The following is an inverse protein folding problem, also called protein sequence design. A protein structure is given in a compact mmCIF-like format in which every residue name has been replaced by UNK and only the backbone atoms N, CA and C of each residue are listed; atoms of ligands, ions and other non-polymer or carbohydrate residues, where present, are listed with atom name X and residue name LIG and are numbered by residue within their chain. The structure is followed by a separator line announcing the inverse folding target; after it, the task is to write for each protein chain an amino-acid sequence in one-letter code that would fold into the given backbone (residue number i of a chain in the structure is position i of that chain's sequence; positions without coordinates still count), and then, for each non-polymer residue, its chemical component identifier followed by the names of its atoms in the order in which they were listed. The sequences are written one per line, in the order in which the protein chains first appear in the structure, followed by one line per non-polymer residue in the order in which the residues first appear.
data_IF_827898322916
#
_entry.id   IF_827898322916
#
_cell.length_a   1.000
_cell.length_b   1.000
_cell.length_c   1.000
_cell.angle_alpha   90.00
_cell.angle_beta   90.00
_cell.angle_gamma   90.00
#
_symmetry.space_group_name_H-M   'P 1'
#
loop_
_entity.id
_entity.type
_entity.pdbx_description
1 polymer ?
#
# COMPACT_ATOMS: atom_id res chain seq x y z
N UNK A 1 -17.07 -8.85 31.66
CA UNK A 1 -18.25 -9.23 29.67
C UNK A 1 -17.66 -7.75 29.27
N UNK A 2 -17.27 -7.65 28.01
CA UNK A 2 -17.27 -6.53 27.52
C UNK A 2 -17.62 -6.44 25.73
N UNK A 3 -19.42 -6.08 25.77
CA UNK A 3 -19.57 -5.86 24.44
C UNK A 3 -18.70 -5.03 23.72
N UNK A 4 -17.95 -5.77 22.68
CA UNK A 4 -18.34 -5.21 21.32
C UNK A 4 -19.53 -4.36 20.49
N UNK A 5 -19.06 -3.03 20.48
CA UNK A 5 -20.00 -2.36 19.85
C UNK A 5 -19.91 -2.83 17.81
N UNK A 6 -20.75 -3.52 17.73
CA UNK A 6 -20.74 -3.78 16.10
C UNK A 6 -20.98 -1.98 15.47
N UNK A 7 -19.80 -1.77 14.71
CA UNK A 7 -20.14 -1.17 13.63
C UNK A 7 -21.01 -0.81 13.10
N UNK A 8 -21.98 0.49 13.23
CA UNK A 8 -23.27 0.18 11.92
C UNK A 8 -22.94 0.42 11.27
N UNK A 9 -22.25 0.01 10.05
CA UNK A 9 -22.60 0.30 8.42
C UNK A 9 -23.81 1.44 8.39
N UNK A 10 -23.90 2.43 8.08
CA UNK A 10 -24.75 3.56 7.04
C UNK A 10 -24.71 3.45 6.11
N UNK A 11 -25.05 2.11 5.72
CA UNK A 11 -25.47 1.55 4.14
C UNK A 11 -27.42 1.77 4.49
N UNK A 12 -27.84 2.49 3.38
CA UNK A 12 -29.79 2.45 3.68
C UNK A 12 -30.32 3.44 3.88
N UNK A 13 -29.48 4.62 4.66
CA UNK A 13 -30.49 5.56 5.11
C UNK A 13 -30.81 6.81 3.91
N UNK A 14 -32.14 6.79 3.47
CA UNK A 14 -33.04 7.77 2.80
C UNK A 14 -32.45 9.29 2.68
N UNK A 15 -31.90 9.78 1.48
CA UNK A 15 -31.54 11.22 1.66
C UNK A 15 -32.67 12.41 2.68
N UNK A 16 -32.28 13.08 3.59
CA UNK A 16 -32.72 14.12 4.31
C UNK A 16 -33.88 14.65 3.81
N UNK A 17 -34.46 14.95 4.13
CA UNK A 17 -35.50 15.92 3.82
C UNK A 17 -35.53 17.43 3.76
N UNK A 18 -34.22 17.50 4.73
CA UNK A 18 -33.60 19.25 4.83
C UNK A 18 -32.58 19.29 3.89
N UNK A 19 -32.25 17.85 3.11
CA UNK A 19 -31.26 18.21 2.18
C UNK A 19 -31.44 19.01 0.91
N UNK A 20 -30.78 20.33 0.31
CA UNK A 20 -31.04 21.07 -0.83
C UNK A 20 -31.66 19.87 -2.29
N UNK A 21 -31.00 19.28 -2.08
CA UNK A 21 -30.74 18.03 -3.36
C UNK A 21 -31.69 17.49 -3.12
N UNK A 22 -32.35 16.70 -2.18
CA UNK A 22 -33.82 16.06 -1.98
C UNK A 22 -34.83 17.11 -2.33
N UNK A 23 -34.92 18.24 -2.06
CA UNK A 23 -35.95 19.32 -2.37
C UNK A 23 -35.74 19.85 -3.95
N UNK A 24 -34.50 19.57 -4.46
CA UNK A 24 -34.12 20.21 -5.94
C UNK A 24 -35.09 18.70 -6.90
N UNK A 25 -35.19 17.55 -6.18
CA UNK A 25 -35.33 16.06 -6.95
C UNK A 25 -36.72 16.40 -6.70
N UNK A 26 -37.32 16.45 -5.73
CA UNK A 26 -39.04 16.67 -5.20
C UNK A 26 -39.50 18.16 -6.29
N UNK A 27 -38.90 19.06 -6.53
CA UNK A 27 -38.94 19.91 -7.26
C UNK A 27 -39.72 19.67 -8.88
N UNK A 28 -38.31 19.28 -8.90
CA UNK A 28 -38.13 18.13 -10.70
C UNK A 28 -39.33 17.69 -11.04
N UNK A 29 -39.79 16.90 -9.64
CA UNK A 29 -41.06 15.67 -10.01
C UNK A 29 -40.37 14.27 -9.30
N UNK A 30 -39.40 14.37 -8.81
CA UNK A 30 -39.28 13.18 -8.79
C UNK A 30 -39.66 12.65 -7.33
N UNK A 31 -40.11 11.57 -7.29
CA UNK A 31 -40.98 11.28 -6.10
C UNK A 31 -39.90 10.15 -4.56
N UNK A 32 -39.78 10.37 -3.71
CA UNK A 32 -39.16 9.13 -2.66
C UNK A 32 -39.73 8.25 -2.83
N UNK A 33 -38.17 7.55 -3.15
CA UNK A 33 -38.96 5.52 -2.61
C UNK A 33 -38.61 5.48 -4.23
N UNK A 34 -39.05 6.13 -5.16
CA UNK A 34 -38.88 5.72 -7.23
C UNK A 34 -37.27 5.63 -7.59
N UNK A 35 -37.01 5.25 -8.61
CA UNK A 35 -36.03 5.03 -9.37
C UNK A 35 -35.66 6.61 -10.24
N UNK A 36 -34.98 6.34 -10.41
CA UNK A 36 -35.00 8.05 -11.75
C UNK A 36 -35.19 7.71 -13.42
N UNK A 37 -35.18 8.25 -14.34
CA UNK A 37 -35.79 7.99 -15.23
C UNK A 37 -37.27 7.85 -16.01
N UNK A 38 -37.14 7.97 -17.27
CA UNK A 38 -38.67 8.09 -17.54
C UNK A 38 -40.18 7.11 -16.91
N UNK A 39 -39.44 5.92 -17.35
CA UNK A 39 -40.11 4.80 -16.16
C UNK A 39 -39.61 4.32 -14.83
N UNK A 40 -39.03 5.19 -14.01
CA UNK A 40 -38.51 4.69 -12.70
C UNK A 40 -37.79 3.58 -12.88
N UNK A 41 -37.11 3.65 -14.16
CA UNK A 41 -35.83 2.39 -13.83
C UNK A 41 -34.88 2.37 -13.16
N UNK A 42 -34.40 3.29 -12.66
CA UNK A 42 -32.88 3.69 -12.19
C UNK A 42 -32.57 2.85 -10.71
N UNK A 43 -31.72 2.71 -10.54
CA UNK A 43 -31.38 1.80 -9.18
C UNK A 43 -32.48 2.85 -8.22
N UNK A 44 -32.53 1.81 -7.20
CA UNK A 44 -32.80 3.13 -5.80
C UNK A 44 -31.69 3.43 -5.03
N UNK A 45 -30.97 1.70 -4.69
CA UNK A 45 -29.44 1.96 -3.93
C UNK A 45 -28.42 2.29 -4.69
N UNK A 46 -27.38 3.16 -4.33
CA UNK A 46 -26.16 3.60 -4.62
C UNK A 46 -25.65 1.99 -5.21
N UNK A 47 -24.52 2.32 -5.94
CA UNK A 47 -23.88 0.99 -6.27
C UNK A 47 -22.37 1.22 -4.99
N UNK A 48 -22.41 -0.20 -4.75
CA UNK A 48 -21.33 -0.36 -3.87
C UNK A 48 -19.68 -0.57 -4.36
N UNK A 49 -18.76 0.40 -3.58
CA UNK A 49 -17.31 0.27 -4.31
C UNK A 49 -16.64 -0.53 -3.39
N UNK A 50 -15.70 -1.22 -3.74
CA UNK A 50 -14.84 -1.94 -3.17
C UNK A 50 -13.61 -1.25 -3.26
N UNK A 51 -12.86 -0.96 -2.46
CA UNK A 51 -11.96 -0.59 -1.90
C UNK A 51 -10.45 -1.41 -2.43
N UNK A 52 -9.97 -0.75 -3.32
CA UNK A 52 -8.48 -2.35 -3.44
C UNK A 52 -7.28 -1.80 -2.50
N UNK A 53 -7.38 -2.58 -1.57
CA UNK A 53 -5.81 -2.17 -0.44
C UNK A 53 -4.50 -3.05 -0.72
N UNK A 54 -4.48 -3.51 -1.89
CA UNK A 54 -3.73 -4.20 -2.38
C UNK A 54 -2.75 -3.28 -3.78
N UNK A 55 -1.39 -3.70 -3.94
CA UNK A 55 -0.80 -3.13 -5.55
C UNK A 55 -0.55 -4.61 -6.22
N UNK A 56 -1.31 -5.67 -5.84
CA UNK A 56 -1.17 -6.62 -6.87
C UNK A 56 -1.99 -6.43 -7.87
N UNK A 57 -1.53 -7.39 -9.28
CA UNK A 57 -2.78 -7.37 -10.55
C UNK A 57 -4.12 -8.29 -10.20
N UNK A 58 -4.83 -7.75 -11.13
CA UNK A 58 -6.22 -8.02 -11.35
C UNK A 58 -5.86 -9.76 -11.38
N UNK A 59 -6.72 -10.36 -11.18
CA UNK A 59 -6.53 -12.55 -10.93
C UNK A 59 -5.42 -13.00 -10.39
N UNK A 60 -4.58 -11.84 -9.38
CA UNK A 60 -3.83 -12.44 -8.91
C UNK A 60 -3.74 -13.28 -7.51
N UNK A 61 -4.08 -14.60 -7.33
CA UNK A 61 -3.79 -15.48 -6.25
C UNK A 61 -3.89 -14.65 -4.78
N UNK A 62 -5.25 -14.89 -3.89
CA UNK A 62 -6.05 -13.91 -2.79
C UNK A 62 -4.70 -15.14 -1.89
N UNK A 63 -3.14 -14.20 -1.41
CA UNK A 63 -2.72 -14.89 0.06
C UNK A 63 -3.40 -14.71 0.99
N UNK A 64 -3.90 -16.18 1.29
CA UNK A 64 -4.14 -16.61 2.36
C UNK A 64 -3.46 -16.29 3.83
N UNK A 65 -3.88 -15.15 4.33
CA UNK A 65 -4.01 -14.37 5.67
C UNK A 65 -3.80 -15.55 6.34
N UNK A 66 -2.46 -16.12 7.15
CA UNK A 66 -2.31 -16.93 8.33
C UNK A 66 -2.58 -16.23 9.06
N UNK A 67 -3.86 -16.20 10.37
CA UNK A 67 -4.02 -15.78 11.36
C UNK A 67 -2.69 -15.23 12.27
N UNK A 68 -2.28 -14.62 11.97
CA UNK A 68 -0.80 -13.98 13.23
C UNK A 68 -1.93 -14.59 14.42
N UNK A 69 -1.45 -15.48 15.04
CA UNK A 69 -2.06 -15.45 16.77
C UNK A 69 -1.22 -14.41 17.62
N UNK A 70 -2.19 -13.01 17.96
CA UNK A 70 -2.02 -12.16 19.08
C UNK A 70 -1.64 -12.64 20.11
N UNK A 71 -0.61 -12.99 20.54
CA UNK A 71 -0.03 -13.14 22.00
C UNK A 71 0.32 -11.79 22.62
N UNK A 72 -0.33 -11.24 23.46
CA UNK A 72 -0.02 -10.39 24.66
C UNK A 72 0.41 -11.35 25.82
N UNK A 73 1.92 -10.73 26.06
CA UNK A 73 2.68 -10.56 27.57
C UNK A 73 3.53 -10.17 27.18
N UNK A 74 4.04 -9.24 28.43
CA UNK A 74 4.92 -8.71 28.44
C UNK A 74 6.40 -9.06 29.00
N UNK A 75 7.52 -8.34 29.22
CA UNK A 75 8.84 -8.76 29.72
C UNK A 75 9.70 -10.13 29.91
N UNK A 76 10.72 -9.99 28.51
CA UNK A 76 11.87 -10.48 28.84
C UNK A 76 13.07 -10.76 28.31
N UNK A 77 14.29 -10.74 28.40
CA UNK A 77 15.59 -10.67 27.42
C UNK A 77 15.89 -11.78 26.32
N UNK A 78 16.63 -11.83 25.93
CA UNK A 78 17.30 -12.59 24.76
C UNK A 78 17.40 -14.02 24.97
N UNK A 79 17.24 -14.40 23.48
CA UNK A 79 18.19 -15.34 22.54
C UNK A 79 17.82 -15.85 21.10
N UNK A 80 18.47 -16.13 20.20
CA UNK A 80 18.21 -16.62 18.96
C UNK A 80 17.66 -17.69 18.78
N UNK A 81 16.76 -18.11 17.88
CA UNK A 81 17.07 -18.77 16.49
C UNK A 81 15.60 -18.41 16.19
N UNK A 82 16.70 -19.10 14.12
CA UNK A 82 15.09 -18.57 12.86
C UNK A 82 14.06 -20.08 12.90
N UNK A 83 13.13 -19.60 12.05
CA UNK A 83 13.19 -19.36 10.42
C UNK A 83 11.80 -18.94 10.11
N UNK A 84 11.66 -17.88 8.76
CA UNK A 84 11.36 -18.23 7.36
C UNK A 84 11.74 -16.73 6.80
N UNK A 85 12.98 -16.59 6.44
CA UNK A 85 13.17 -16.15 4.71
C UNK A 85 12.45 -14.52 4.31
N UNK A 86 13.20 -13.13 4.63
CA UNK A 86 12.71 -11.98 4.12
C UNK A 86 13.82 -11.85 2.85
N UNK A 87 13.40 -12.44 1.84
CA UNK A 87 14.08 -12.55 0.56
C UNK A 87 14.06 -11.35 -0.31
N UNK A 88 12.93 -10.23 0.79
CA UNK A 88 13.15 -8.73 -0.15
C UNK A 88 14.07 -7.82 0.53
N UNK A 89 14.09 -8.34 1.40
CA UNK A 89 15.11 -7.29 2.61
C UNK A 89 16.95 -7.76 1.92
N UNK A 90 17.11 -8.83 1.74
CA UNK A 90 18.19 -9.60 1.21
C UNK A 90 18.69 -9.06 -0.38
N UNK A 91 17.84 -8.99 -1.62
CA UNK A 91 18.01 -7.86 -2.46
C UNK A 91 18.31 -7.30 -2.68
N UNK A 92 17.53 -6.19 -2.16
CA UNK A 92 17.74 -4.98 -1.63
C UNK A 92 19.36 -4.38 -1.35
N UNK A 93 19.43 -5.32 0.22
CA UNK A 93 21.52 -4.83 0.65
C UNK A 93 21.94 -5.28 -0.38
N UNK A 94 21.75 -6.26 -1.17
CA UNK A 94 22.53 -6.77 -2.26
C UNK A 94 22.62 -5.74 -3.38
N UNK A 95 21.83 -5.26 -3.51
CA UNK A 95 21.76 -4.04 -4.48
C UNK A 95 22.57 -2.35 -4.02
N UNK A 96 22.58 -2.34 -2.88
CA UNK A 96 23.61 -1.38 -2.47
C UNK A 96 25.17 -1.74 -1.98
N UNK A 97 25.34 -3.17 -1.47
CA UNK A 97 26.87 -3.14 -1.36
C UNK A 97 27.48 -3.47 -2.50
N UNK A 98 26.90 -3.93 -4.35
CA UNK A 98 27.04 -3.76 -5.31
C UNK A 98 27.88 -2.33 -5.63
N UNK A 99 26.91 -1.76 -5.37
CA UNK A 99 26.73 0.06 -6.31
C UNK A 99 27.83 0.52 -5.11
N UNK A 100 28.45 0.28 -3.80
CA UNK A 100 29.38 0.22 -3.05
C UNK A 100 30.61 -0.42 -3.29
N UNK A 101 31.09 -1.51 -4.08
CA UNK A 101 31.87 -1.93 -4.27
C UNK A 101 32.35 -1.31 -5.28
N UNK A 102 31.78 -0.95 -6.94
CA UNK A 102 31.74 -0.48 -7.81
C UNK A 102 32.55 1.01 -7.38
N UNK A 103 32.04 1.53 -6.64
CA UNK A 103 32.45 2.71 -6.44
C UNK A 103 33.61 2.75 -5.83
N UNK A 104 34.20 1.88 -5.14
CA UNK A 104 35.55 1.68 -4.45
C UNK A 104 36.27 1.12 -5.37
N UNK A 105 35.83 0.08 -6.31
CA UNK A 105 36.82 -0.02 -7.36
C UNK A 105 36.99 0.91 -8.22
N UNK A 106 36.16 2.13 -8.71
CA UNK A 106 36.44 2.93 -9.30
C UNK A 106 37.48 3.72 -9.03
N UNK A 107 37.16 3.93 -7.73
CA UNK A 107 38.36 4.94 -6.96
C UNK A 107 39.75 4.34 -6.63
N UNK A 108 39.75 2.79 -6.65
CA UNK A 108 41.11 1.85 -6.74
C UNK A 108 41.48 2.39 -7.53
N UNK A 109 41.52 2.32 -9.10
CA UNK A 109 41.27 2.20 -10.46
C UNK A 109 41.64 3.81 -10.72
N UNK A 110 40.95 4.68 -10.31
CA UNK A 110 41.28 6.55 -10.65
C UNK A 110 42.61 6.41 -9.82
N UNK A 111 43.01 6.30 -8.54
CA UNK A 111 44.32 6.19 -7.60
C UNK A 111 45.65 5.60 -8.16
N UNK A 112 45.25 4.12 -8.87
CA UNK A 112 46.05 3.57 -9.58
C UNK A 112 46.52 4.18 -10.66
N UNK A 113 45.89 4.71 -12.01
CA UNK A 113 45.73 5.22 -12.85
C UNK A 113 46.51 6.78 -12.75
N UNK A 114 46.35 7.32 -11.58
CA UNK A 114 46.92 8.73 -11.12
C UNK A 114 48.56 7.95 -10.49
N UNK A 115 48.45 7.23 -9.63
CA UNK A 115 49.99 6.75 -8.73
C UNK A 115 50.87 6.15 -10.32
N UNK A 116 49.90 5.38 -11.08
CA UNK A 116 50.77 5.46 -12.50
C UNK A 116 51.60 6.00 -13.38
N UNK A 117 50.77 6.51 -13.61
CA UNK A 117 51.02 8.45 -14.31
C UNK A 117 51.90 9.07 -13.78
N UNK A 118 52.02 8.90 -12.23
CA UNK A 118 53.06 10.28 -11.55
C UNK A 118 54.70 9.34 -11.71
N UNK A 119 54.71 8.13 -11.66
CA UNK A 119 55.14 7.42 -11.55
C UNK A 119 56.64 6.39 -12.37
N UNK A 120 54.90 6.68 -13.94
CA UNK A 120 55.62 6.52 -15.22
C UNK A 120 56.33 7.17 -16.08
N UNK A 121 55.54 8.32 -15.72
CA UNK A 121 55.09 9.27 -16.87
C UNK A 121 55.20 11.02 -16.55
N UNK A 122 56.47 11.36 -15.95
CA UNK A 122 56.30 12.39 -14.81
C UNK A 122 55.65 13.85 -15.60
N UNK A 123 56.23 14.14 -17.14
CA UNK A 123 55.92 15.01 -17.99
C UNK A 123 54.73 15.86 -18.31
N UNK A 124 54.41 14.72 -18.07
CA UNK A 124 52.52 14.98 -18.72
C UNK A 124 51.54 15.90 -17.77
N UNK A 125 52.07 16.07 -16.45
CA UNK A 125 51.34 16.73 -15.20
C UNK A 125 51.66 18.25 -14.92
#
# INVERSE_FOLDING_TARGET
MAMGGDSSSKDGSSIDSSNIGFLLLKKHGWKEGTGLGASEQGRLEPVQAYLKNNKRGLGADKVKMVAKKSYVTAASNEKNDQDHLPLKKCKTLSKRMRKMQELEKQLQEKEFERAFYREFWPDNV
#
